data_IF_734823337148
#
_entry.id   IF_734823337148
#
_cell.length_a   1.000
_cell.length_b   1.000
_cell.length_c   1.000
_cell.angle_alpha   90.00
_cell.angle_beta   90.00
_cell.angle_gamma   90.00
#
_symmetry.space_group_name_H-M   'P 1'
#
loop_
_entity.id
_entity.type
_entity.pdbx_description
1 polymer ?
#
# COMPACT_ATOMS: atom_id res chain seq x y z
N UNK A 1 75.20 13.01 8.46
CA UNK A 1 73.39 12.47 8.22
C UNK A 1 73.45 11.98 6.59
N UNK A 2 73.96 10.67 6.87
CA UNK A 2 73.39 9.61 5.47
C UNK A 2 72.37 8.79 5.35
N UNK A 3 71.53 9.06 4.08
CA UNK A 3 70.43 8.15 3.84
C UNK A 3 70.88 8.08 2.42
N UNK A 4 71.27 6.93 1.87
CA UNK A 4 71.43 6.67 0.33
C UNK A 4 71.71 5.54 0.18
N UNK A 5 70.80 4.18 -0.81
CA UNK A 5 71.06 3.34 -1.13
C UNK A 5 69.82 2.17 -1.21
N UNK A 6 69.09 1.98 -2.58
CA UNK A 6 68.44 0.77 -3.04
C UNK A 6 67.33 -0.32 -1.91
N UNK A 7 66.26 -0.38 -2.40
CA UNK A 7 65.58 -1.25 -1.66
C UNK A 7 65.57 -2.83 -2.73
N UNK A 8 66.10 -4.15 -1.96
CA UNK A 8 65.85 -5.53 -2.52
C UNK A 8 67.03 -5.66 -2.61
N UNK A 9 68.07 -6.22 -1.69
CA UNK A 9 69.30 -7.24 -1.76
C UNK A 9 68.32 -8.33 -0.65
N UNK A 10 67.96 -9.87 -1.80
CA UNK A 10 67.43 -10.91 -1.21
C UNK A 10 68.71 -11.37 -0.66
N UNK A 11 69.53 -11.23 0.69
CA UNK A 11 69.92 -12.22 1.29
C UNK A 11 70.11 -13.52 1.06
N UNK A 12 70.66 -14.58 0.30
CA UNK A 12 70.79 -15.38 0.32
C UNK A 12 71.56 -16.13 1.48
N UNK A 13 70.95 -17.24 2.44
CA UNK A 13 71.74 -17.82 3.49
C UNK A 13 73.14 -18.51 2.93
N UNK A 14 74.86 -18.34 3.41
CA UNK A 14 76.07 -18.36 3.15
C UNK A 14 75.69 -19.89 2.63
N UNK A 15 76.63 -20.42 1.82
CA UNK A 15 76.90 -21.75 1.55
C UNK A 15 78.03 -22.26 2.79
N UNK A 16 77.29 -23.42 3.31
CA UNK A 16 78.17 -23.79 4.61
C UNK A 16 78.87 -25.18 3.82
N UNK A 17 80.17 -24.59 3.95
CA UNK A 17 81.67 -25.59 3.35
C UNK A 17 81.82 -27.01 3.99
N UNK A 18 81.82 -28.01 3.42
CA UNK A 18 82.23 -29.13 4.33
C UNK A 18 82.94 -29.18 5.08
N UNK A 19 83.01 -29.19 5.93
CA UNK A 19 84.04 -29.55 7.47
C UNK A 19 84.71 -30.92 7.44
N UNK A 20 86.17 -31.02 7.22
CA UNK A 20 86.85 -32.03 7.42
C UNK A 20 86.60 -33.31 8.34
N UNK A 21 86.02 -33.34 9.38
CA UNK A 21 85.97 -33.79 10.34
C UNK A 21 84.67 -34.91 10.60
N UNK A 22 84.43 -35.76 10.29
CA UNK A 22 83.06 -36.44 10.33
C UNK A 22 82.59 -36.73 11.77
N UNK A 23 81.85 -36.07 12.14
CA UNK A 23 81.15 -35.98 13.51
C UNK A 23 79.28 -35.88 13.17
N UNK A 24 79.05 -36.64 13.30
CA UNK A 24 77.12 -36.64 12.98
C UNK A 24 76.59 -35.25 13.55
N UNK A 25 75.64 -34.82 12.51
CA UNK A 25 75.20 -33.47 12.74
C UNK A 25 73.36 -34.42 12.82
N UNK A 26 73.03 -35.23 12.86
CA UNK A 26 71.52 -36.31 12.70
C UNK A 26 70.38 -35.63 13.18
N UNK A 27 70.39 -34.57 13.90
CA UNK A 27 69.02 -33.69 14.48
C UNK A 27 68.88 -32.56 14.16
N UNK A 28 69.80 -31.83 13.44
CA UNK A 28 69.41 -30.58 13.20
C UNK A 28 68.85 -30.28 11.81
N UNK A 29 68.71 -31.21 10.93
CA UNK A 29 68.46 -31.36 9.59
C UNK A 29 67.16 -31.05 9.11
N UNK A 30 66.16 -31.31 10.26
CA UNK A 30 64.63 -31.35 9.61
C UNK A 30 64.45 -29.74 9.89
N UNK A 31 64.46 -28.95 10.90
CA UNK A 31 64.05 -27.48 10.61
C UNK A 31 64.67 -26.69 9.76
N UNK A 32 65.60 -26.90 8.93
CA UNK A 32 65.81 -25.95 7.83
C UNK A 32 65.38 -26.25 6.49
N UNK A 33 64.66 -24.96 6.49
CA UNK A 33 63.61 -25.00 5.29
C UNK A 33 64.34 -25.10 3.64
N UNK A 34 63.70 -26.62 3.08
CA UNK A 34 64.30 -26.50 2.14
C UNK A 34 65.00 -25.88 1.21
N UNK A 35 66.21 -25.60 0.62
CA UNK A 35 66.10 -25.48 -1.25
C UNK A 35 65.96 -25.93 -2.09
N UNK A 36 65.56 -25.18 -3.14
CA UNK A 36 65.20 -25.32 -4.11
C UNK A 36 65.95 -27.24 -5.17
N UNK A 37 67.18 -26.86 -4.66
CA UNK A 37 67.43 -28.70 -5.37
C UNK A 37 67.50 -29.29 -4.48
N UNK A 38 67.68 -29.18 -3.14
CA UNK A 38 67.23 -30.36 -2.47
C UNK A 38 65.52 -30.79 -2.39
N UNK A 39 64.36 -29.81 -2.48
CA UNK A 39 63.32 -30.18 -3.34
C UNK A 39 63.17 -31.15 -4.43
N UNK A 40 64.18 -30.61 -5.59
CA UNK A 40 63.77 -31.20 -6.73
C UNK A 40 64.41 -32.31 -6.39
N UNK A 41 65.27 -32.97 -5.48
CA UNK A 41 66.55 -34.24 -5.33
C UNK A 41 64.92 -35.29 -4.81
N UNK A 42 64.48 -34.76 -3.38
CA UNK A 42 63.47 -35.68 -2.71
C UNK A 42 62.75 -36.00 -3.98
N UNK A 43 61.67 -34.93 -4.57
CA UNK A 43 60.80 -35.37 -5.69
C UNK A 43 61.35 -36.26 -6.92
N UNK A 44 62.74 -36.35 -7.04
CA UNK A 44 63.32 -37.37 -7.89
C UNK A 44 63.40 -38.76 -7.18
N UNK A 45 64.16 -38.90 -6.25
CA UNK A 45 64.26 -39.99 -4.94
C UNK A 45 63.15 -41.09 -4.26
N UNK A 46 62.32 -39.75 -4.16
CA UNK A 46 60.71 -40.57 -3.52
C UNK A 46 59.76 -40.48 -4.64
N UNK A 47 59.12 -41.50 -5.06
CA UNK A 47 57.73 -40.83 -6.26
C UNK A 47 56.61 -41.65 -5.21
N UNK A 48 56.60 -41.62 -3.91
CA UNK A 48 55.38 -41.51 -3.10
C UNK A 48 55.03 -39.75 -3.49
N UNK A 49 55.46 -38.92 -3.17
CA UNK A 49 55.29 -37.68 -2.72
C UNK A 49 54.31 -37.29 -4.68
N UNK A 50 55.31 -37.50 -5.52
CA UNK A 50 55.27 -36.84 -6.73
C UNK A 50 53.94 -37.63 -7.26
N UNK A 51 53.49 -39.18 -6.75
CA UNK A 51 52.51 -39.73 -7.28
C UNK A 51 51.11 -38.72 -6.33
N UNK A 52 51.44 -38.89 -4.99
CA UNK A 52 50.59 -38.08 -4.00
C UNK A 52 50.01 -36.68 -4.96
N UNK A 53 51.12 -35.95 -5.00
CA UNK A 53 50.44 -34.46 -5.78
C UNK A 53 49.54 -34.87 -7.08
N UNK A 54 50.12 -35.43 -7.63
CA UNK A 54 49.57 -36.54 -8.70
C UNK A 54 47.53 -36.28 -8.46
N UNK A 55 47.74 -36.89 -7.66
CA UNK A 55 46.36 -37.71 -7.38
C UNK A 55 45.81 -36.40 -6.70
N UNK A 56 46.04 -35.81 -5.50
CA UNK A 56 45.45 -34.61 -4.45
C UNK A 56 45.13 -33.57 -5.77
N UNK A 57 46.28 -33.27 -7.30
CA UNK A 57 46.04 -32.49 -8.15
C UNK A 57 44.56 -33.30 -8.85
N UNK A 58 44.24 -34.58 -9.41
CA UNK A 58 43.45 -34.80 -10.54
C UNK A 58 41.80 -34.97 -9.19
N UNK A 59 41.80 -35.39 -8.32
CA UNK A 59 40.52 -35.10 -7.32
C UNK A 59 40.50 -34.05 -7.33
N UNK A 60 41.12 -32.70 -7.11
CA UNK A 60 40.42 -31.32 -6.89
C UNK A 60 39.97 -31.48 -7.64
N UNK A 61 40.26 -31.36 -9.40
CA UNK A 61 39.14 -31.18 -10.63
C UNK A 61 37.99 -31.73 -10.55
N UNK A 62 38.17 -33.01 -10.08
CA UNK A 62 37.05 -33.74 -10.34
C UNK A 62 36.04 -33.41 -9.39
N UNK A 63 36.38 -32.82 -8.32
CA UNK A 63 35.06 -32.19 -6.86
C UNK A 63 35.02 -31.11 -7.59
N UNK A 64 35.86 -30.24 -8.01
CA UNK A 64 35.45 -28.72 -8.59
C UNK A 64 34.40 -28.71 -9.74
N UNK A 65 34.84 -29.66 -10.66
CA UNK A 65 33.89 -30.03 -11.96
C UNK A 65 32.22 -30.54 -11.29
N UNK A 66 32.47 -31.67 -9.95
CA UNK A 66 31.26 -31.94 -9.61
C UNK A 66 30.68 -31.11 -8.89
N UNK A 67 31.07 -30.14 -7.96
CA UNK A 67 30.18 -29.03 -7.37
C UNK A 67 30.04 -28.43 -8.40
N UNK A 68 30.58 -27.61 -9.97
CA UNK A 68 29.83 -26.77 -10.54
C UNK A 68 28.82 -27.75 -11.55
N UNK A 69 28.30 -29.24 -11.60
CA UNK A 69 27.63 -29.73 -12.51
C UNK A 69 26.52 -29.66 -10.82
N UNK A 70 26.51 -30.30 -9.51
CA UNK A 70 25.65 -29.95 -9.15
C UNK A 70 24.95 -28.59 -8.60
N UNK A 71 25.71 -28.06 -8.74
CA UNK A 71 25.06 -26.07 -8.99
C UNK A 71 24.06 -26.18 -10.18
N UNK A 72 24.57 -26.61 -11.60
CA UNK A 72 23.67 -26.53 -12.77
C UNK A 72 22.52 -27.18 -12.41
N UNK A 73 22.73 -28.65 -11.47
CA UNK A 73 21.60 -29.60 -11.62
C UNK A 73 20.64 -28.97 -10.32
N UNK A 74 21.06 -28.35 -9.97
CA UNK A 74 20.00 -27.76 -8.65
C UNK A 74 19.34 -26.50 -9.47
N UNK A 75 19.85 -25.76 -9.98
CA UNK A 75 19.20 -24.93 -10.77
C UNK A 75 18.18 -24.98 -11.65
N UNK A 76 18.69 -26.28 -12.17
CA UNK A 76 17.75 -26.69 -13.57
C UNK A 76 16.56 -27.58 -13.11
N UNK A 77 16.77 -28.12 -12.21
CA UNK A 77 15.55 -29.05 -11.53
C UNK A 77 14.70 -28.36 -9.96
N UNK A 78 15.08 -27.12 -9.37
CA UNK A 78 14.50 -26.20 -8.61
C UNK A 78 13.35 -25.76 -9.25
N UNK A 79 12.22 -26.23 -8.82
CA UNK A 79 11.26 -25.81 -9.88
C UNK A 79 10.82 -24.02 -9.53
N UNK A 80 10.23 -23.43 -10.33
CA UNK A 80 10.44 -22.23 -10.37
C UNK A 80 9.50 -21.70 -9.42
N UNK A 81 9.23 -20.52 -8.59
CA UNK A 81 8.49 -19.57 -7.67
C UNK A 81 7.50 -19.47 -8.27
N UNK A 82 6.43 -19.97 -7.37
CA UNK A 82 5.08 -19.50 -7.43
C UNK A 82 4.57 -18.01 -8.26
N UNK A 83 4.43 -17.65 -9.51
CA UNK A 83 3.64 -16.35 -9.42
C UNK A 83 2.95 -16.28 -8.46
N UNK A 84 3.41 -14.63 -7.64
CA UNK A 84 2.45 -14.28 -6.18
C UNK A 84 0.98 -13.26 -7.35
N UNK A 85 0.41 -14.02 -7.36
CA UNK A 85 -1.29 -12.66 -7.71
C UNK A 85 -0.67 -11.60 -7.38
N UNK A 86 -0.85 -10.63 -8.12
CA UNK A 86 -1.12 -8.98 -8.44
C UNK A 86 -2.22 -9.20 -7.10
N UNK A 87 -1.85 -8.32 -6.16
CA UNK A 87 -2.98 -8.01 -5.46
C UNK A 87 -2.93 -6.59 -5.15
N UNK A 88 -4.32 -6.46 -5.45
CA UNK A 88 -5.51 -5.17 -5.27
C UNK A 88 -4.58 -4.22 -4.20
N UNK A 89 -4.80 -3.52 -4.21
CA UNK A 89 -3.98 -2.20 -3.06
C UNK A 89 -4.56 -2.44 -2.09
N UNK A 90 -6.54 -2.65 -2.20
CA UNK A 90 -6.90 -2.90 -0.51
C UNK A 90 -7.07 -4.22 -0.36
N UNK A 91 -5.96 -5.16 -0.37
CA UNK A 91 -5.98 -6.70 0.19
C UNK A 91 -4.41 -6.31 1.15
N UNK A 92 -3.52 -5.55 0.53
CA UNK A 92 -2.18 -5.82 0.84
C UNK A 92 -1.63 -4.55 1.69
N UNK A 93 -2.34 -3.22 1.49
CA UNK A 93 -1.82 -2.12 2.01
C UNK A 93 -2.72 -1.29 3.44
N UNK A 94 -2.37 -0.72 4.59
CA UNK A 94 -3.23 -0.13 5.16
C UNK A 94 -3.80 1.17 4.91
N UNK A 95 -5.38 1.06 5.08
CA UNK A 95 -6.44 2.00 5.11
C UNK A 95 -6.17 3.34 5.86
N UNK A 96 -6.36 4.59 5.79
CA UNK A 96 -6.41 4.94 6.91
C UNK A 96 -7.51 6.15 6.44
N UNK A 97 -8.78 6.22 7.56
CA UNK A 97 -9.95 6.86 7.66
C UNK A 97 -9.63 8.35 8.15
N UNK A 98 -9.77 9.22 7.33
CA UNK A 98 -9.71 10.96 7.37
C UNK A 98 -10.96 11.58 6.98
N UNK A 99 -11.15 12.10 7.84
CA UNK A 99 -12.34 13.53 8.04
C UNK A 99 -12.14 15.14 7.37
N UNK A 100 -11.92 15.35 6.45
CA UNK A 100 -11.48 16.66 5.78
C UNK A 100 -11.59 17.50 6.32
N UNK A 101 -13.00 17.41 6.96
CA UNK A 101 -13.76 18.93 7.96
C UNK A 101 -13.19 18.97 9.34
N UNK A 102 -12.64 17.97 9.68
CA UNK A 102 -11.96 18.13 10.87
C UNK A 102 -10.73 17.52 11.22
N UNK A 103 -9.70 17.36 9.92
CA UNK A 103 -8.20 17.21 10.25
C UNK A 103 -7.50 18.50 10.50
N UNK A 104 -7.20 18.97 9.62
CA UNK A 104 -6.36 20.06 9.41
C UNK A 104 -7.25 21.41 8.69
N UNK A 105 -7.04 22.55 9.51
CA UNK A 105 -7.85 23.67 8.66
C UNK A 105 -6.34 24.58 8.16
N UNK A 106 -6.11 24.91 7.22
CA UNK A 106 -5.18 25.89 6.69
C UNK A 106 -5.24 27.66 6.04
N UNK A 107 -6.69 27.29 6.66
CA UNK A 107 -6.77 29.31 6.24
C UNK A 107 -7.16 30.17 7.91
N UNK A 108 -7.49 29.52 8.92
CA UNK A 108 -7.69 29.96 10.61
C UNK A 108 -9.30 29.97 10.83
N UNK A 109 -10.38 29.44 9.93
CA UNK A 109 -11.27 29.26 9.76
C UNK A 109 -12.06 28.30 11.09
N UNK A 110 -11.44 27.86 11.82
CA UNK A 110 -11.63 26.19 12.59
C UNK A 110 -11.98 25.21 11.56
N UNK A 111 -11.92 25.20 10.60
CA UNK A 111 -12.60 23.87 9.85
C UNK A 111 -11.56 23.70 8.85
N UNK A 112 -11.16 21.64 8.78
CA UNK A 112 -10.38 21.04 7.96
C UNK A 112 -10.62 21.27 6.44
N UNK A 113 -9.50 21.55 5.55
CA UNK A 113 -9.92 22.07 4.06
C UNK A 113 -8.87 20.72 3.41
N UNK A 114 -9.39 20.81 2.29
CA UNK A 114 -8.14 19.80 1.31
C UNK A 114 -7.10 19.93 1.05
N UNK A 115 -6.15 21.40 1.73
CA UNK A 115 -4.85 22.19 1.41
C UNK A 115 -4.12 21.84 2.52
N UNK A 116 -4.96 22.16 4.00
CA UNK A 116 -4.82 21.18 5.27
C UNK A 116 -4.28 19.92 4.72
N UNK A 117 -5.70 18.83 4.51
CA UNK A 117 -5.15 17.60 3.69
C UNK A 117 -3.62 17.27 3.07
N UNK A 118 -3.75 18.18 2.05
CA UNK A 118 -2.16 18.05 1.46
C UNK A 118 -0.94 18.41 2.10
N UNK A 119 -1.03 19.44 2.77
CA UNK A 119 -0.15 19.77 3.75
C UNK A 119 0.11 18.61 4.60
N UNK A 120 -0.41 18.26 4.90
CA UNK A 120 -0.33 16.67 6.24
C UNK A 120 0.09 15.55 5.29
N UNK A 121 0.68 15.35 3.68
CA UNK A 121 0.55 14.72 3.16
C UNK A 121 1.72 13.26 3.98
N UNK A 122 3.04 14.24 4.31
CA UNK A 122 3.93 13.71 4.90
C UNK A 122 4.17 12.79 6.16
N UNK A 123 2.84 13.16 6.75
CA UNK A 123 3.04 12.77 8.13
C UNK A 123 1.89 11.67 8.33
N UNK A 124 0.82 11.88 6.93
CA UNK A 124 -0.08 10.17 6.33
C UNK A 124 1.41 9.17 5.73
N UNK A 125 1.96 9.92 4.93
CA UNK A 125 3.10 8.90 4.30
C UNK A 125 3.88 8.03 5.17
N UNK A 126 4.49 9.17 6.32
CA UNK A 126 6.04 8.32 6.78
C UNK A 126 5.53 8.54 8.25
N UNK A 127 4.95 8.98 8.86
CA UNK A 127 4.30 8.67 10.27
C UNK A 127 3.42 7.44 10.45
N UNK A 128 2.48 7.21 9.51
CA UNK A 128 1.43 6.61 9.53
C UNK A 128 1.53 5.26 8.94
N UNK A 129 1.81 5.29 7.99
CA UNK A 129 2.33 4.84 6.88
C UNK A 129 1.29 3.81 5.96
N UNK A 130 -0.02 5.07 6.00
CA UNK A 130 -0.98 4.72 5.18
C UNK A 130 -0.86 4.41 4.15
N UNK A 131 -1.25 3.11 3.56
CA UNK A 131 -0.92 2.86 2.10
C UNK A 131 -2.29 3.76 1.10
N UNK A 132 -3.38 3.48 1.38
CA UNK A 132 -4.63 4.50 1.03
C UNK A 132 -5.18 5.16 2.17
N UNK A 133 -5.69 6.39 1.54
CA UNK A 133 -7.01 7.41 2.18
C UNK A 133 -8.23 6.98 1.87
N UNK A 134 -9.07 6.51 3.32
CA UNK A 134 -10.35 6.58 3.11
C UNK A 134 -10.89 8.16 3.27
N UNK A 135 -11.40 9.10 2.13
CA UNK A 135 -12.20 10.41 2.79
C UNK A 135 -13.78 9.96 3.30
N UNK A 136 -14.11 10.74 4.08
CA UNK A 136 -15.39 11.15 4.44
C UNK A 136 -16.08 11.69 3.31
N UNK A 137 -17.62 11.64 3.24
CA UNK A 137 -18.26 12.37 2.39
C UNK A 137 -17.74 14.06 2.08
N UNK A 138 -17.24 14.41 1.07
CA UNK A 138 -17.08 15.85 0.80
C UNK A 138 -17.90 16.80 0.39
N UNK A 139 -19.27 15.90 0.42
CA UNK A 139 -20.18 16.57 -0.60
C UNK A 139 -21.20 17.33 -0.43
N UNK A 140 -21.37 18.58 -1.01
CA UNK A 140 -22.11 19.60 -0.47
C UNK A 140 -23.33 19.73 0.14
N UNK A 141 -23.28 20.33 1.66
CA UNK A 141 -24.51 20.18 2.65
C UNK A 141 -23.75 19.60 3.63
N UNK A 142 -23.11 18.85 3.65
CA UNK A 142 -22.18 18.15 4.99
C UNK A 142 -22.30 19.43 5.76
N UNK A 143 -21.28 20.27 6.15
CA UNK A 143 -21.28 21.51 6.64
C UNK A 143 -22.05 22.61 6.44
N UNK A 144 -22.47 22.80 5.71
CA UNK A 144 -23.23 24.02 4.84
C UNK A 144 -24.51 23.92 5.19
N UNK A 145 -25.09 22.86 5.33
CA UNK A 145 -26.73 22.48 6.20
C UNK A 145 -27.01 23.42 7.50
N UNK A 146 -26.01 23.44 8.02
CA UNK A 146 -26.36 23.99 9.71
C UNK A 146 -26.74 22.78 10.97
N UNK A 147 -26.33 21.70 10.00
CA UNK A 147 -26.26 20.34 10.87
C UNK A 147 -24.82 19.69 11.27
N UNK A 148 -24.66 19.49 12.79
CA UNK A 148 -23.10 18.90 13.22
C UNK A 148 -23.17 17.83 11.47
N UNK A 149 -22.24 18.10 11.03
CA UNK A 149 -22.27 16.86 9.42
C UNK A 149 -23.26 16.69 9.36
N UNK A 150 -23.82 17.21 8.45
CA UNK A 150 -25.33 16.95 7.92
C UNK A 150 -25.43 16.56 6.91
N UNK A 151 -26.93 16.20 6.12
CA UNK A 151 -26.88 15.28 5.24
C UNK A 151 -26.85 16.24 3.64
N UNK A 152 -26.34 15.36 2.99
CA UNK A 152 -25.53 15.95 1.58
C UNK A 152 -27.00 16.97 0.88
N UNK A 153 -26.79 17.50 0.18
CA UNK A 153 -27.97 18.62 -0.38
C UNK A 153 -27.65 18.53 -2.42
N UNK A 154 -26.36 17.71 -2.54
CA UNK A 154 -26.01 17.23 -4.39
C UNK A 154 -25.05 16.22 -3.76
N UNK A 155 -24.87 15.43 -4.74
CA UNK A 155 -24.63 14.22 -5.22
C UNK A 155 -23.11 14.41 -5.77
N UNK A 156 -22.99 15.63 -6.59
CA UNK A 156 -22.24 15.85 -7.76
C UNK A 156 -21.13 17.08 -7.07
N UNK A 157 -21.49 17.74 -6.28
CA UNK A 157 -20.96 18.87 -6.03
C UNK A 157 -20.06 18.71 -4.63
N UNK A 158 -18.69 18.89 -4.41
CA UNK A 158 -18.18 19.70 -2.97
C UNK A 158 -18.41 20.67 -1.85
N UNK A 159 -18.71 20.20 -0.88
CA UNK A 159 -18.97 21.12 -0.09
C UNK A 159 -17.63 22.83 -0.17
N UNK A 160 -18.45 23.71 -0.58
CA UNK A 160 -17.26 24.75 -0.69
C UNK A 160 -16.34 25.16 -0.07
N UNK A 161 -16.83 24.85 1.52
CA UNK A 161 -15.66 25.05 2.88
C UNK A 161 -14.35 24.35 2.48
N UNK A 162 -14.57 23.01 1.64
CA UNK A 162 -13.34 22.11 1.82
C UNK A 162 -12.45 22.52 0.22
N UNK A 163 -13.41 23.42 -0.15
CA UNK A 163 -12.69 24.07 -1.76
C UNK A 163 -13.39 23.85 -3.00
N UNK A 164 -12.57 23.33 -4.50
CA UNK A 164 -12.97 23.13 -5.12
C UNK A 164 -12.84 21.81 -5.61
N UNK A 165 -13.54 21.76 -6.79
CA UNK A 165 -13.46 20.19 -7.54
C UNK A 165 -11.76 20.38 -8.36
N UNK A 166 -11.44 21.51 -8.47
CA UNK A 166 -9.67 21.61 -8.73
C UNK A 166 -8.92 20.70 -7.36
N UNK A 167 -8.92 21.42 -6.53
CA UNK A 167 -8.14 21.09 -5.47
C UNK A 167 -8.16 19.66 -5.19
N UNK A 168 -9.53 19.39 -5.36
CA UNK A 168 -9.72 17.85 -5.01
C UNK A 168 -9.09 16.89 -5.71
N UNK A 169 -8.62 17.32 -7.53
CA UNK A 169 -7.81 16.54 -8.08
C UNK A 169 -6.17 16.84 -7.98
N UNK A 170 -6.27 17.88 -7.09
CA UNK A 170 -4.77 18.25 -6.79
C UNK A 170 -4.69 17.23 -5.68
N UNK A 171 -4.90 17.26 -4.80
CA UNK A 171 -4.74 16.31 -3.56
C UNK A 171 -4.38 14.75 -3.67
N UNK A 172 -5.69 14.39 -5.03
CA UNK A 172 -5.80 12.98 -5.55
C UNK A 172 -4.20 12.88 -6.22
N UNK A 173 -3.80 13.91 -6.78
CA UNK A 173 -2.41 13.52 -7.65
C UNK A 173 -0.98 13.99 -6.61
N UNK A 174 -1.03 14.64 -6.02
CA UNK A 174 -0.59 14.88 -4.66
C UNK A 174 -0.16 13.27 -4.17
N UNK A 175 -1.24 12.50 -3.51
CA UNK A 175 -1.17 11.33 -2.97
C UNK A 175 -0.70 10.30 -3.57
N UNK A 176 -1.12 10.21 -5.03
CA UNK A 176 -1.00 8.95 -5.82
C UNK A 176 0.20 9.33 -6.35
N UNK A 177 1.12 10.10 -6.69
CA UNK A 177 2.83 10.91 -6.77
C UNK A 177 3.51 9.65 -5.57
N UNK A 178 2.67 9.77 -4.30
CA UNK A 178 3.49 8.97 -3.32
C UNK A 178 3.16 7.76 -3.03
N UNK A 179 2.23 7.05 -3.70
CA UNK A 179 1.88 5.44 -4.17
C UNK A 179 0.53 5.66 -2.99
N UNK A 180 -0.16 6.53 -2.48
CA UNK A 180 -0.98 6.17 -1.63
C UNK A 180 -2.31 6.62 -2.57
N UNK A 181 -2.96 5.41 -2.52
CA UNK A 181 -4.49 5.38 -3.33
C UNK A 181 -5.63 6.26 -2.34
N UNK A 182 -6.54 7.26 -3.18
CA UNK A 182 -7.69 7.63 -2.43
C UNK A 182 -8.98 7.31 -2.48
N UNK A 183 -9.52 7.20 -2.09
CA UNK A 183 -11.31 6.37 -1.78
C UNK A 183 -12.00 7.72 -1.34
N UNK A 184 -13.58 7.73 -1.79
CA UNK A 184 -14.36 8.18 -1.16
C UNK A 184 -15.33 7.55 -0.57
N UNK A 185 -16.16 8.20 0.16
CA UNK A 185 -17.23 7.63 1.32
C UNK A 185 -18.24 7.99 0.15
N UNK A 186 -19.59 7.44 -0.08
CA UNK A 186 -20.56 8.22 -0.57
C UNK A 186 -21.92 7.52 0.11
N UNK A 187 -22.57 8.21 0.37
CA UNK A 187 -24.13 8.25 1.17
C UNK A 187 -24.89 7.64 -0.22
N UNK A 188 -25.16 7.08 -0.68
CA UNK A 188 -26.15 6.92 -1.85
C UNK A 188 -27.23 6.68 -1.42
N UNK A 189 -28.03 6.81 -0.25
CA UNK A 189 -28.86 6.43 0.31
C UNK A 189 -30.40 7.15 0.23
N UNK A 190 -29.91 8.69 0.42
CA UNK A 190 -31.06 9.90 0.13
C UNK A 190 -30.21 10.90 0.78
N UNK A 191 -30.52 12.00 -0.04
CA UNK A 191 -30.26 13.69 0.50
C UNK A 191 -30.82 14.58 1.29
N UNK A 192 -30.79 15.34 1.93
CA UNK A 192 -31.42 16.34 2.94
C UNK A 192 -32.56 17.25 2.09
N UNK A 193 -33.98 16.99 2.59
CA UNK A 193 -34.99 17.81 1.96
C UNK A 193 -34.90 19.54 1.59
N UNK A 194 -33.64 19.90 1.87
CA UNK A 194 -33.28 21.17 1.28
C UNK A 194 -32.97 21.32 -0.43
N UNK A 195 -32.41 19.53 -0.67
CA UNK A 195 -31.67 19.53 -2.28
C UNK A 195 -32.44 20.11 -2.91
N UNK A 196 -32.19 20.51 -4.15
CA UNK A 196 -32.83 20.84 -5.31
C UNK A 196 -33.55 19.53 -6.01
N UNK A 197 -32.90 18.28 -5.92
CA UNK A 197 -33.41 16.49 -6.36
C UNK A 197 -34.72 16.89 -5.77
N UNK A 198 -35.00 17.57 -4.57
CA UNK A 198 -36.20 17.49 -3.71
C UNK A 198 -37.22 17.51 -4.41
N UNK A 199 -37.15 18.75 -5.38
CA UNK A 199 -38.17 19.32 -6.27
C UNK A 199 -38.96 17.99 -7.20
N UNK A 200 -38.24 17.18 -7.66
CA UNK A 200 -38.26 15.87 -8.43
C UNK A 200 -38.94 14.65 -7.75
N UNK A 201 -40.28 14.76 -6.78
CA UNK A 201 -40.96 13.82 -6.30
C UNK A 201 -40.99 12.10 -6.28
N UNK A 202 -41.09 12.21 -7.60
CA UNK A 202 -40.74 10.87 -8.45
C UNK A 202 -39.55 10.14 -8.25
N UNK A 203 -38.30 10.72 -7.88
CA UNK A 203 -36.87 9.84 -7.23
C UNK A 203 -37.02 9.46 -6.01
N UNK A 204 -38.24 9.71 -5.11
CA UNK A 204 -37.71 9.48 -3.46
C UNK A 204 -39.29 8.22 -3.38
N UNK A 205 -38.73 7.60 -2.19
CA UNK A 205 -39.36 6.15 -1.96
C UNK A 205 -40.83 7.44 -0.95
N UNK A 206 -42.28 7.17 -1.69
CA UNK A 206 -43.29 7.56 -1.41
C UNK A 206 -43.86 6.89 0.19
N UNK A 207 -43.83 7.22 1.68
CA UNK A 207 -44.11 6.95 2.94
C UNK A 207 -45.59 6.34 2.66
N UNK A 208 -46.04 4.83 3.39
CA UNK A 208 -47.53 4.59 3.45
C UNK A 208 -48.26 4.91 5.00
N UNK A 209 -47.14 5.38 6.25
CA UNK A 209 -47.31 5.45 6.87
C UNK A 209 -47.61 6.79 7.00
N UNK A 210 -47.07 7.89 6.49
CA UNK A 210 -47.51 9.35 6.74
C UNK A 210 -48.11 9.40 5.05
N UNK A 211 -49.66 8.09 4.61
CA UNK A 211 -50.22 8.48 3.55
C UNK A 211 -51.46 9.94 4.48
N UNK A 212 -51.05 10.74 4.69
CA UNK A 212 -51.99 12.20 4.61
C UNK A 212 -50.68 13.74 4.11
N UNK A 213 -51.41 13.96 2.92
CA UNK A 213 -50.47 15.31 2.11
C UNK A 213 -50.84 16.21 3.36
N UNK A 214 -50.27 16.89 4.22
CA UNK A 214 -50.08 17.99 5.05
C UNK A 214 -50.32 19.01 4.04
N UNK A 215 -51.36 19.85 4.47
CA UNK A 215 -51.17 20.79 4.00
C UNK A 215 -50.60 21.89 4.96
N UNK A 216 -49.81 22.74 4.44
CA UNK A 216 -48.94 24.16 5.20
C UNK A 216 -50.08 24.81 6.03
N UNK A 217 -49.76 25.87 6.44
CA UNK A 217 -50.56 27.07 6.41
C UNK A 217 -50.70 28.09 5.81
N UNK A 218 -49.69 27.92 4.18
CA UNK A 218 -50.56 28.56 2.99
C UNK A 218 -51.40 27.66 1.92
N UNK A 219 -51.68 26.45 2.85
CA UNK A 219 -52.50 25.49 1.63
C UNK A 219 -51.78 24.87 0.20
N UNK A 220 -50.40 24.35 0.53
CA UNK A 220 -49.68 23.57 -0.19
C UNK A 220 -49.93 22.55 -0.11
N UNK A 221 -49.91 20.94 -0.80
CA UNK A 221 -49.64 19.82 0.03
C UNK A 221 -48.51 19.42 -0.66
N UNK A 222 -48.18 19.24 1.12
CA UNK A 222 -46.65 18.58 1.52
C UNK A 222 -46.84 17.33 1.17
N UNK A 223 -46.29 16.16 0.17
CA UNK A 223 -46.32 14.66 0.27
C UNK A 223 -45.70 14.66 1.40
N UNK A 224 -45.33 13.54 2.22
CA UNK A 224 -44.67 13.14 3.10
C UNK A 224 -43.74 11.74 2.52
N UNK A 225 -42.43 11.77 2.65
CA UNK A 225 -41.52 10.86 1.74
C UNK A 225 -41.10 9.99 3.14
N UNK A 226 -40.73 8.90 2.76
CA UNK A 226 -39.75 7.99 3.79
C UNK A 226 -38.21 8.85 3.76
N UNK A 227 -38.03 8.65 5.54
CA UNK A 227 -36.61 8.84 5.71
C UNK A 227 -35.84 8.30 6.87
N UNK A 228 -35.01 7.52 6.57
CA UNK A 228 -34.71 7.01 7.66
C UNK A 228 -34.06 8.06 9.31
N UNK A 229 -33.01 9.30 8.54
CA UNK A 229 -33.30 10.72 9.62
C UNK A 229 -33.87 11.85 9.34
N UNK A 230 -34.05 12.38 9.78
CA UNK A 230 -34.94 13.59 10.19
C UNK A 230 -33.99 14.43 9.51
N UNK A 231 -35.01 15.07 8.55
CA UNK A 231 -34.99 16.37 7.27
C UNK A 231 -34.10 15.32 6.26
N UNK A 232 -34.16 13.95 6.07
CA UNK A 232 -33.25 13.06 4.89
C UNK A 232 -34.72 12.92 3.94
N UNK A 233 -34.53 12.88 2.90
CA UNK A 233 -35.21 12.09 1.62
C UNK A 233 -34.71 10.91 1.11
N UNK A 234 -35.57 9.84 1.29
CA UNK A 234 -34.81 8.35 0.65
C UNK A 234 -34.96 8.25 -0.60
N UNK A 235 -33.69 7.79 -1.32
CA UNK A 235 -34.16 7.67 -2.93
C UNK A 235 -35.20 5.96 -3.43
N UNK A 236 -35.68 6.47 -3.75
CA UNK A 236 -36.23 4.81 -4.22
C UNK A 236 -35.41 4.45 -4.99
N UNK A 237 -34.45 3.12 -5.10
CA UNK A 237 -33.71 2.69 -5.39
C UNK A 237 -34.77 1.39 -6.60
N UNK A 238 -35.79 1.09 -6.44
CA UNK A 238 -36.56 0.55 -7.52
C UNK A 238 -37.00 1.23 -9.02
N UNK A 239 -36.50 2.70 -8.97
CA UNK A 239 -37.02 3.65 -9.64
C UNK A 239 -35.47 3.36 -10.58
N UNK A 240 -35.54 3.11 -11.86
CA UNK A 240 -34.42 3.05 -12.91
C UNK A 240 -33.96 4.44 -13.17
N UNK A 241 -34.60 5.54 -12.73
CA UNK A 241 -33.96 7.07 -12.87
C UNK A 241 -33.03 7.04 -11.89
N UNK A 242 -33.45 6.78 -10.57
CA UNK A 242 -32.43 6.88 -9.76
C UNK A 242 -31.40 6.24 -9.60
N UNK A 243 -31.40 5.05 -10.04
CA UNK A 243 -30.23 4.19 -10.62
C UNK A 243 -29.64 4.21 -11.36
N UNK A 244 -29.91 5.55 -12.36
CA UNK A 244 -29.15 5.54 -13.54
C UNK A 244 -28.20 7.16 -12.58
N UNK A 245 -28.93 8.18 -11.96
CA UNK A 245 -28.70 9.00 -11.49
C UNK A 245 -27.47 8.96 -10.23
N UNK A 246 -27.65 7.69 -9.56
CA UNK A 246 -26.38 7.23 -8.67
C UNK A 246 -25.29 6.64 -9.31
N UNK A 247 -25.43 6.18 -10.45
CA UNK A 247 -24.20 5.60 -11.37
C UNK A 247 -23.69 6.53 -12.13
N UNK A 248 -24.19 7.58 -12.55
CA UNK A 248 -23.61 8.70 -12.93
C UNK A 248 -23.08 9.47 -11.71
N UNK A 249 -23.43 9.97 -10.64
CA UNK A 249 -22.66 10.40 -9.21
C UNK A 249 -21.54 9.39 -8.87
N UNK A 250 -21.62 8.51 -9.12
CA UNK A 250 -20.73 7.34 -8.71
C UNK A 250 -19.44 7.36 -10.21
N UNK A 251 -19.86 7.49 -11.00
CA UNK A 251 -18.63 7.60 -12.29
C UNK A 251 -18.08 8.98 -12.13
N UNK A 252 -18.79 10.05 -12.10
CA UNK A 252 -18.46 11.67 -11.97
C UNK A 252 -17.06 11.39 -10.71
N UNK A 253 -16.93 11.12 -9.60
CA UNK A 253 -16.19 10.80 -8.49
C UNK A 253 -14.84 9.97 -9.09
N UNK A 254 -14.86 8.79 -9.95
CA UNK A 254 -14.12 8.21 -10.41
C UNK A 254 -13.41 8.33 -11.36
N UNK A 255 -14.22 9.82 -12.43
CA UNK A 255 -13.69 10.27 -13.44
C UNK A 255 -12.82 11.85 -12.96
N UNK A 256 -13.41 11.51 -11.78
CA UNK A 256 -12.02 12.92 -10.94
C UNK A 256 -11.02 12.27 -10.44
N UNK A 257 -10.91 11.01 -10.53
CA UNK A 257 -9.26 10.34 -10.17
C UNK A 257 -9.88 9.89 -8.92
N UNK A 258 -10.48 9.39 -8.48
CA UNK A 258 -10.65 8.55 -6.89
C UNK A 258 -10.34 7.14 -7.10
N UNK A 259 -9.71 6.15 -6.68
CA UNK A 259 -9.22 4.95 -7.00
C UNK A 259 -10.63 3.30 -6.57
N UNK A 260 -11.15 4.47 -5.51
CA UNK A 260 -12.22 3.68 -5.25
C UNK A 260 -13.69 4.14 -4.34
N UNK A 261 -14.72 3.54 -3.94
CA UNK A 261 -15.58 4.28 -3.65
C UNK A 261 -16.03 3.54 -1.80
N UNK A 262 -16.03 4.08 -1.33
CA UNK A 262 -16.77 3.38 0.23
C UNK A 262 -18.13 3.56 0.10
N UNK A 263 -19.40 2.66 0.03
CA UNK A 263 -20.83 2.71 0.57
C UNK A 263 -21.05 2.67 1.79
N UNK A 264 -21.45 4.01 2.15
CA UNK A 264 -22.19 3.74 3.46
C UNK A 264 -23.70 3.43 3.13
N UNK A 265 -24.56 2.66 4.68
CA UNK A 265 -25.74 2.54 5.33
C UNK A 265 -26.26 1.63 4.03
N UNK A 266 -25.35 1.32 3.00
CA UNK A 266 -25.92 -0.04 1.93
C UNK A 266 -26.89 -0.92 2.37
N UNK A 267 -27.20 -1.34 3.38
CA UNK A 267 -28.24 -2.24 4.28
C UNK A 267 -29.65 -1.34 3.92
N UNK A 268 -29.65 -0.27 3.91
CA UNK A 268 -30.99 0.11 3.76
C UNK A 268 -31.05 0.61 2.49
N UNK A 269 -30.48 0.57 1.20
CA UNK A 269 -31.39 0.42 -0.33
C UNK A 269 -32.30 -0.53 -0.14
N UNK A 270 -32.49 -1.76 0.73
CA UNK A 270 -33.50 -2.87 0.73
C UNK A 270 -34.58 -2.85 1.42
N UNK A 271 -34.98 -1.99 2.02
CA UNK A 271 -35.86 -1.58 2.83
C UNK A 271 -37.21 -2.36 2.19
N UNK A 272 -37.46 -3.68 2.69
CA UNK A 272 -38.87 -4.12 1.93
C UNK A 272 -39.12 -4.87 3.77
N UNK A 273 -39.85 -4.43 4.47
CA UNK A 273 -40.24 -5.43 6.59
C UNK A 273 -39.51 -4.90 6.46
N UNK A 274 -38.39 -3.76 7.62
CA UNK A 274 -38.07 -3.93 8.52
C UNK A 274 -39.26 -3.16 9.06
N UNK A 275 -39.80 -4.26 10.10
CA UNK A 275 -40.81 -4.05 11.78
C UNK A 275 -40.31 -2.91 12.21
N UNK A 276 -40.43 -2.52 12.51
CA UNK A 276 -40.66 -1.46 13.95
C UNK A 276 -39.77 -2.03 15.32
N UNK A 277 -39.78 -3.04 15.52
CA UNK A 277 -38.84 -3.64 16.19
C UNK A 277 -37.02 -3.48 15.77
N UNK A 278 -36.93 -3.11 14.17
CA UNK A 278 -35.58 -3.59 13.88
C UNK A 278 -35.35 -1.86 14.28
N UNK A 279 -35.66 -0.99 14.15
CA UNK A 279 -35.20 0.17 14.38
C UNK A 279 -34.21 0.56 15.88
N UNK A 280 -34.77 -0.73 16.17
CA UNK A 280 -33.91 -0.52 17.55
C UNK A 280 -32.46 -1.17 17.67
N UNK A 281 -32.32 -2.45 16.82
CA UNK A 281 -31.22 -2.99 16.74
C UNK A 281 -30.28 -2.22 16.02
N UNK A 282 -29.72 -1.15 15.39
CA UNK A 282 -29.12 -0.75 14.58
C UNK A 282 -27.56 -1.43 15.58
N UNK A 283 -27.30 -2.68 15.88
CA UNK A 283 -26.11 -3.18 16.50
C UNK A 283 -25.75 -4.00 14.71
N UNK A 284 -26.09 -3.67 13.72
CA UNK A 284 -25.68 -4.07 12.35
C UNK A 284 -25.48 -3.34 11.44
N UNK A 285 -24.43 -2.54 11.83
CA UNK A 285 -23.70 -1.41 10.86
C UNK A 285 -22.34 -2.59 10.10
N UNK A 286 -22.93 -3.29 9.22
CA UNK A 286 -22.11 -4.11 8.19
C UNK A 286 -21.39 -2.73 6.98
N UNK A 287 -20.33 -2.05 7.60
CA UNK A 287 -20.04 -1.62 6.61
C UNK A 287 -19.31 -1.92 5.11
N UNK A 288 -19.84 -2.65 4.27
CA UNK A 288 -19.45 -2.92 3.46
C UNK A 288 -18.37 -1.30 2.05
N UNK A 289 -17.49 -1.83 2.39
CA UNK A 289 -16.20 -1.44 1.62
C UNK A 289 -16.19 -2.29 0.05
N UNK A 290 -17.19 -1.81 -0.85
CA UNK A 290 -16.63 -2.27 -1.66
C UNK A 290 -16.16 -1.20 -3.00
N UNK A 291 -14.82 -1.19 -2.93
CA UNK A 291 -13.95 -0.91 -3.39
C UNK A 291 -14.16 -1.25 -5.13
N UNK A 292 -14.27 -0.81 -5.54
CA UNK A 292 -14.96 -1.19 -7.42
C UNK A 292 -13.68 -0.80 -7.71
N UNK A 293 -12.29 -1.48 -7.77
CA UNK A 293 -11.36 -1.43 -8.63
C UNK A 293 -11.85 -1.55 -10.21
N UNK A 294 -11.17 -0.78 -10.82
CA UNK A 294 -11.15 -0.89 -12.77
C UNK A 294 -10.15 -1.47 -12.81
#
# INVERSE_FOLDING_TARGET
MQLGGSPDEVAFLPDVGINPKGEDLDHKRYDRLLTKEELLRLDREEPFWRRLRLILFIAFWIIWVGLLVASILIIVFSPKCPLRPKQEFWNHKVGYWVDPFAFRDSDGDFIGDLKGLSSSLSYIHDSIGAGYLILTSMLKGHYTNGHIIGLPTSLTEIDPVLGGPAEVKDVIKAFKKQGIEVVITLGLNGVSTRSELFSQRNLFRPTKEFSGSQINRNGQKMDLFYGLFKDMADFDHRNPEVVSLLKDAVKLWLDMGFDGIVLTDAAFFAAENISHETEYNLNVCFIFVIILGI
#
